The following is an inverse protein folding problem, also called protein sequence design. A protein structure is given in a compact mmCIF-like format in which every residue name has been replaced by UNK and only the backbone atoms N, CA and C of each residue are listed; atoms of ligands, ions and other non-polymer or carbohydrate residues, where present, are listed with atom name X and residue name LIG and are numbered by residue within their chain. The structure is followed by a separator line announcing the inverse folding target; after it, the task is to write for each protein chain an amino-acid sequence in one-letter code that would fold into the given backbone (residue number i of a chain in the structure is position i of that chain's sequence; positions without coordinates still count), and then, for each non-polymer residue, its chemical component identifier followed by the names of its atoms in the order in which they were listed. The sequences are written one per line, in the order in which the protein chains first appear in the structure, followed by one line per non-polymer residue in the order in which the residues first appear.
data_IF_418669244542
#
_entry.id   IF_418669244542
#
_cell.length_a   1.000
_cell.length_b   1.000
_cell.length_c   1.000
_cell.angle_alpha   90.00
_cell.angle_beta   90.00
_cell.angle_gamma   90.00
#
_symmetry.space_group_name_H-M   'P 1'
#
loop_
_entity.id
_entity.type
_entity.pdbx_description
1 polymer ?
#
# COMPACT_ATOMS: atom_id res chain seq x y z
N UNK A 1 11.54 8.07 34.10
CA UNK A 1 12.14 6.50 33.41
C UNK A 1 12.31 6.70 31.81
N UNK A 2 13.80 6.13 31.50
CA UNK A 2 14.29 6.11 30.43
C UNK A 2 13.32 5.31 29.63
N UNK A 3 12.46 5.83 28.54
CA UNK A 3 11.87 4.97 27.13
C UNK A 3 13.11 4.41 26.59
N UNK A 4 14.01 3.23 26.91
CA UNK A 4 14.59 2.35 25.66
C UNK A 4 14.00 2.26 24.75
N UNK A 5 14.22 3.28 23.80
CA UNK A 5 14.48 3.15 22.41
C UNK A 5 13.89 1.68 21.83
N UNK A 6 13.21 1.11 21.34
CA UNK A 6 13.93 -0.52 20.94
C UNK A 6 14.18 -0.20 19.45
N UNK A 7 15.56 -0.75 19.28
CA UNK A 7 16.62 -0.66 18.48
C UNK A 7 15.71 -1.67 17.34
N UNK A 8 15.08 -0.90 16.46
CA UNK A 8 14.79 -1.88 15.36
C UNK A 8 15.78 -1.66 14.08
N UNK A 9 15.73 -2.74 13.92
CA UNK A 9 16.13 -2.17 12.08
C UNK A 9 16.02 -1.41 11.21
N UNK A 10 16.80 -0.63 10.84
CA UNK A 10 15.84 0.80 9.79
C UNK A 10 15.74 0.20 8.52
N UNK A 11 14.27 0.75 8.09
CA UNK A 11 13.47 0.17 6.78
C UNK A 11 14.73 -0.12 5.93
N UNK A 12 15.65 0.55 6.05
CA UNK A 12 16.58 0.14 4.56
C UNK A 12 17.60 -0.95 4.94
N UNK A 13 17.69 -1.76 6.24
CA UNK A 13 18.16 -3.12 6.05
C UNK A 13 17.07 -3.94 6.07
N UNK A 14 16.09 -4.17 6.02
CA UNK A 14 14.77 -4.47 5.70
C UNK A 14 14.12 -4.86 4.93
N UNK A 15 13.32 -3.64 4.17
CA UNK A 15 13.02 -3.59 3.15
C UNK A 15 14.37 -3.74 1.37
N UNK A 16 13.76 -4.70 0.86
CA UNK A 16 14.00 -4.99 -0.15
C UNK A 16 14.24 -4.11 -1.06
N UNK A 17 15.26 -3.77 -2.17
CA UNK A 17 15.20 -2.74 -3.29
C UNK A 17 14.05 -3.04 -4.71
N UNK A 18 13.68 -2.70 -5.21
CA UNK A 18 12.92 -2.60 -5.71
C UNK A 18 13.73 -3.63 -7.40
N UNK A 19 12.62 -4.41 -7.59
CA UNK A 19 13.22 -5.45 -8.78
C UNK A 19 13.15 -4.98 -10.18
N UNK A 20 13.79 -4.14 -10.87
CA UNK A 20 14.06 -4.02 -12.47
C UNK A 20 13.98 -5.07 -13.38
N UNK A 21 12.94 -4.46 -13.98
CA UNK A 21 12.92 -5.72 -15.16
C UNK A 21 12.79 -5.29 -16.78
N UNK A 22 13.43 -5.47 -17.56
CA UNK A 22 13.39 -4.92 -19.05
C UNK A 22 12.02 -5.56 -19.82
N UNK A 23 10.73 -4.34 -20.13
CA UNK A 23 9.26 -5.42 -20.49
C UNK A 23 10.05 -5.24 -21.80
N UNK A 24 11.04 -6.05 -22.79
CA UNK A 24 11.46 -5.72 -23.87
C UNK A 24 9.90 -6.72 -25.14
N UNK A 25 8.99 -7.88 -24.33
CA UNK A 25 8.05 -8.12 -25.11
C UNK A 25 7.05 -7.19 -24.81
N UNK A 26 7.09 -6.42 -23.85
CA UNK A 26 5.76 -5.66 -23.84
C UNK A 26 6.48 -4.31 -25.25
N UNK A 27 7.50 -3.50 -25.09
CA UNK A 27 7.87 -3.39 -25.93
C UNK A 27 7.54 -3.21 -27.70
N UNK A 28 8.10 -4.55 -27.65
CA UNK A 28 7.70 -5.37 -29.31
C UNK A 28 6.21 -5.48 -29.76
N UNK A 29 5.12 -5.48 -28.89
CA UNK A 29 4.30 -5.34 -28.81
C UNK A 29 3.64 -4.07 -29.20
N UNK A 30 3.58 -3.08 -28.46
CA UNK A 30 3.28 -1.78 -28.95
C UNK A 30 4.02 -1.33 -29.25
N UNK A 31 5.02 -1.23 -29.99
CA UNK A 31 5.62 -1.12 -31.47
C UNK A 31 4.73 -1.67 -32.67
N UNK A 32 4.17 -2.99 -32.75
CA UNK A 32 3.46 -4.00 -33.34
C UNK A 32 1.96 -2.46 -33.53
N UNK A 33 1.45 -2.43 -32.26
CA UNK A 33 0.39 -1.40 -32.14
C UNK A 33 0.61 0.14 -32.52
N UNK A 34 1.48 0.52 -33.14
CA UNK A 34 2.49 1.93 -34.25
C UNK A 34 2.82 2.84 -32.57
N UNK A 35 3.15 2.33 -31.27
CA UNK A 35 3.58 3.59 -30.59
C UNK A 35 5.27 2.85 -30.52
N UNK A 36 5.66 3.57 -31.53
CA UNK A 36 7.15 3.14 -31.79
C UNK A 36 8.23 3.64 -30.65
N UNK A 37 9.19 2.87 -30.98
CA UNK A 37 10.96 3.95 -29.20
C UNK A 37 9.66 3.96 -28.02
N UNK A 38 8.57 3.22 -27.21
CA UNK A 38 8.12 3.37 -25.91
C UNK A 38 9.29 2.42 -25.72
N UNK A 39 9.60 2.14 -24.47
CA UNK A 39 10.61 1.33 -23.52
C UNK A 39 9.52 1.74 -22.57
N UNK A 40 9.26 0.17 -21.72
CA UNK A 40 8.79 -0.04 -20.79
C UNK A 40 9.82 -0.98 -19.89
N UNK A 41 9.65 -0.18 -18.71
CA UNK A 41 10.60 -0.59 -17.57
C UNK A 41 9.37 -1.07 -15.89
N UNK A 42 9.75 -1.97 -15.78
CA UNK A 42 8.39 -2.54 -14.58
C UNK A 42 9.52 -2.64 -13.70
N UNK A 43 9.09 -1.82 -12.42
CA UNK A 43 9.77 -1.27 -10.92
C UNK A 43 8.66 -2.70 -10.18
N UNK A 44 8.93 -3.80 -9.87
CA UNK A 44 8.65 -4.83 -9.87
C UNK A 44 8.63 -4.94 -7.91
N UNK A 45 7.21 -5.06 -7.32
CA UNK A 45 7.57 -5.08 -6.18
C UNK A 45 7.10 -6.64 -5.54
N UNK A 46 6.73 -7.66 -6.62
CA UNK A 46 6.62 -9.01 -5.90
C UNK A 46 7.30 -9.72 -5.16
N UNK A 47 8.66 -9.25 -5.03
CA UNK A 47 10.11 -9.77 -4.74
C UNK A 47 10.24 -9.23 -3.03
N UNK A 48 9.25 -8.00 -2.62
CA UNK A 48 9.43 -7.61 -1.87
C UNK A 48 9.28 -8.77 -0.85
N UNK A 49 9.56 -8.38 1.01
CA UNK A 49 9.16 -9.18 1.58
C UNK A 49 7.49 -8.73 1.81
N UNK A 50 6.45 -10.39 1.80
CA UNK A 50 5.34 -10.40 2.16
C UNK A 50 4.77 -10.32 0.36
N UNK A 51 5.39 -10.62 -0.75
CA UNK A 51 4.63 -10.22 -2.28
C UNK A 51 4.28 -9.13 -2.61
N UNK A 52 4.75 -7.97 -1.84
CA UNK A 52 4.14 -6.80 -2.63
C UNK A 52 4.71 -5.37 -2.02
N UNK A 53 4.71 -4.08 -2.49
CA UNK A 53 4.74 -2.97 -1.59
C UNK A 53 4.45 -2.73 -0.34
N UNK A 54 3.25 -2.97 -0.36
CA UNK A 54 2.77 -3.17 1.40
C UNK A 54 3.44 -3.06 2.13
N UNK A 55 4.59 -3.51 2.45
CA UNK A 55 5.17 -4.16 3.53
C UNK A 55 6.06 -2.43 3.32
N UNK A 56 6.77 -1.77 2.51
CA UNK A 56 7.48 -0.23 2.58
C UNK A 56 6.56 0.22 3.90
N UNK A 57 5.11 0.28 3.34
CA UNK A 57 4.55 0.72 4.02
C UNK A 57 4.07 0.11 5.45
N UNK A 58 3.96 -0.71 5.46
CA UNK A 58 3.47 -1.50 6.81
C UNK A 58 4.83 -1.22 7.94
N UNK A 59 5.91 -1.56 7.59
CA UNK A 59 7.53 -1.55 8.48
C UNK A 59 7.25 -0.47 8.79
N UNK A 60 7.41 0.77 7.38
CA UNK A 60 7.41 2.14 7.99
C UNK A 60 6.64 2.52 9.28
N UNK A 61 5.14 2.37 9.16
CA UNK A 61 4.18 2.76 10.33
C UNK A 61 4.36 1.77 11.78
N UNK A 62 4.78 0.69 11.71
CA UNK A 62 5.42 -0.29 12.83
C UNK A 62 6.43 0.47 13.30
N UNK A 63 7.74 0.75 13.04
CA UNK A 63 9.15 1.34 13.82
C UNK A 63 8.63 2.88 13.93
N UNK A 64 7.83 3.60 13.03
CA UNK A 64 7.59 4.77 13.94
C UNK A 64 6.64 5.29 14.92
N UNK A 65 5.80 4.68 15.21
CA UNK A 65 4.77 4.94 16.33
C UNK A 65 5.04 3.81 17.65
N UNK A 66 5.30 4.35 18.73
CA UNK A 66 5.32 3.95 20.06
C UNK A 66 4.31 2.16 20.21
N UNK A 67 3.05 2.33 19.77
CA UNK A 67 2.39 1.69 20.83
C UNK A 67 2.71 0.19 20.22
N UNK A 68 2.53 -0.94 20.92
CA UNK A 68 2.32 -2.18 20.52
C UNK A 68 1.75 -3.29 19.76
N UNK A 69 0.57 -2.65 20.33
CA UNK A 69 -0.54 -2.77 18.93
C UNK A 69 -1.27 -2.41 17.88
N UNK A 70 -1.83 -3.15 16.82
CA UNK A 70 -1.99 -2.52 15.56
C UNK A 70 -3.24 -2.95 15.24
N UNK A 71 -4.29 -2.09 14.72
CA UNK A 71 -5.46 -2.80 14.13
C UNK A 71 -5.73 -2.11 12.58
N UNK A 72 -6.18 -3.16 12.20
CA UNK A 72 -6.68 -2.42 10.79
C UNK A 72 -7.48 -3.30 10.05
N UNK A 73 -7.80 -2.80 8.95
CA UNK A 73 -8.94 -3.56 8.27
C UNK A 73 -8.57 -3.57 6.93
N UNK A 74 -7.84 -5.12 6.67
CA UNK A 74 -7.51 -5.73 5.27
C UNK A 74 -7.56 -6.88 4.91
N UNK A 75 -8.50 -6.81 3.62
CA UNK A 75 -8.93 -8.29 3.41
C UNK A 75 -7.48 -8.74 2.18
N UNK A 76 -6.17 -7.98 2.56
CA UNK A 76 -4.96 -8.20 1.29
C UNK A 76 -3.88 -8.00 1.88
N UNK A 77 -2.78 -7.40 0.81
CA UNK A 77 -1.84 -7.20 1.01
C UNK A 77 -0.95 -6.51 2.46
N UNK A 78 -1.42 -5.66 2.55
CA UNK A 78 -1.65 -4.47 3.85
C UNK A 78 -1.62 -5.38 5.10
N UNK A 79 -2.68 -6.41 5.08
CA UNK A 79 -3.31 -7.27 6.24
C UNK A 79 -1.85 -8.13 6.88
N UNK A 80 -1.46 -9.07 5.72
CA UNK A 80 -0.35 -9.47 5.89
C UNK A 80 1.07 -8.79 6.04
N UNK A 81 1.64 -7.25 5.31
CA UNK A 81 2.76 -6.46 5.52
C UNK A 81 2.66 -6.84 7.22
N UNK A 82 1.47 -5.81 7.49
CA UNK A 82 1.06 -5.05 8.68
C UNK A 82 1.44 -6.65 9.68
N UNK A 83 0.96 -7.49 9.61
CA UNK A 83 1.46 -9.26 10.62
C UNK A 83 2.74 -9.26 10.23
N UNK A 84 3.55 -8.86 9.84
CA UNK A 84 5.02 -9.49 8.98
C UNK A 84 6.00 -8.38 9.82
N UNK A 85 5.72 -7.13 9.52
CA UNK A 85 5.72 -5.98 10.31
C UNK A 85 6.19 -6.11 11.92
N UNK A 86 5.06 -6.35 12.24
CA UNK A 86 4.28 -6.61 13.74
C UNK A 86 5.65 -7.94 14.48
N UNK A 87 5.57 -8.93 13.55
CA UNK A 87 6.53 -10.20 14.11
C UNK A 87 7.96 -9.92 14.22
N UNK A 88 8.29 -9.15 13.46
CA UNK A 88 10.20 -8.50 13.18
C UNK A 88 9.90 -8.03 13.96
N UNK A 89 9.10 -6.80 14.58
CA UNK A 89 9.17 -5.45 15.72
C UNK A 89 8.93 -6.43 17.34
N UNK A 90 8.23 -7.30 17.53
CA UNK A 90 7.72 -8.00 18.50
C UNK A 90 6.96 -7.19 19.15
N UNK A 91 5.92 -6.16 17.72
CA UNK A 91 4.25 -5.80 18.37
C UNK A 91 3.59 -6.77 17.80
N UNK A 92 2.16 -6.51 18.15
CA UNK A 92 1.45 -7.38 17.67
C UNK A 92 0.07 -6.45 16.85
N UNK A 93 -0.84 -7.05 16.09
CA UNK A 93 -1.62 -6.41 15.48
C UNK A 93 -3.12 -7.36 15.11
N UNK A 94 -4.11 -6.89 15.04
CA UNK A 94 -4.93 -7.39 14.97
C UNK A 94 -5.74 -6.85 13.39
N UNK A 95 -6.36 -8.19 12.64
CA UNK A 95 -6.55 -7.77 11.34
C UNK A 95 -7.89 -8.67 11.00
N UNK A 96 -8.84 -7.01 10.86
CA UNK A 96 -10.35 -7.34 10.46
C UNK A 96 -10.47 -7.64 9.23
N UNK A 97 -10.64 -9.01 9.07
CA UNK A 97 -11.27 -9.35 7.56
C UNK A 97 -12.89 -9.76 7.49
N UNK A 98 -13.83 -9.61 6.15
CA UNK A 98 -14.84 -10.52 5.84
C UNK A 98 -14.46 -11.73 5.74
N UNK A 99 -15.42 -12.97 6.30
CA UNK A 99 -15.66 -13.83 6.35
C UNK A 99 -15.85 -14.76 5.21
N UNK A 100 -16.19 -13.90 4.28
CA UNK A 100 -16.25 -14.46 2.43
C UNK A 100 -14.23 -14.26 1.99
N UNK A 101 -13.53 -14.02 2.68
CA UNK A 101 -11.87 -13.80 2.91
C UNK A 101 -11.29 -14.72 2.49
N UNK A 102 -10.55 -15.14 1.12
CA UNK A 102 -9.89 -16.34 1.00
C UNK A 102 -9.08 -17.30 1.81
N UNK A 103 -9.02 -18.44 2.18
CA UNK A 103 -8.27 -18.72 3.44
C UNK A 103 -6.94 -18.65 3.34
N UNK A 104 -6.19 -18.61 1.97
CA UNK A 104 -4.83 -18.15 1.74
C UNK A 104 -4.58 -16.72 2.65
N UNK A 105 -5.37 -15.79 2.14
CA UNK A 105 -5.42 -14.73 2.56
C UNK A 105 -5.21 -14.73 4.23
N UNK A 106 -6.11 -15.52 4.89
CA UNK A 106 -6.24 -15.16 6.42
C UNK A 106 -5.24 -16.51 7.27
N UNK A 107 -4.89 -17.52 6.05
CA UNK A 107 -3.60 -17.94 6.44
C UNK A 107 -2.29 -17.25 6.42
N UNK A 108 -2.38 -16.79 5.60
CA UNK A 108 -0.98 -15.85 5.81
C UNK A 108 -0.90 -14.73 6.81
N UNK A 109 -2.34 -14.44 6.96
CA UNK A 109 -1.70 -13.27 7.86
C UNK A 109 -1.70 -13.93 9.56
N UNK A 110 -2.36 -15.18 9.96
CA UNK A 110 -1.98 -15.62 11.10
C UNK A 110 -1.23 -16.49 11.14
N UNK A 111 0.12 -17.09 9.76
CA UNK A 111 1.29 -17.51 9.95
C UNK A 111 2.47 -16.14 10.22
N UNK A 112 2.31 -15.18 10.06
CA UNK A 112 2.92 -14.15 10.65
C UNK A 112 2.25 -13.72 11.96
N UNK A 113 1.98 -14.20 12.80
CA UNK A 113 1.44 -13.95 14.42
C UNK A 113 0.09 -12.98 14.43
N UNK A 114 -0.49 -12.53 13.11
CA UNK A 114 -1.50 -11.56 13.52
C UNK A 114 -2.66 -12.26 13.71
N UNK A 115 -3.15 -11.79 14.42
CA UNK A 115 -4.98 -12.06 15.40
C UNK A 115 -6.10 -11.90 14.02
N UNK A 116 -6.59 -12.76 13.54
CA UNK A 116 -7.48 -12.28 12.51
C UNK A 116 -9.08 -12.22 12.58
N UNK A 117 -9.76 -11.45 12.93
CA UNK A 117 -11.07 -11.53 13.48
C UNK A 117 -12.04 -10.47 11.97
N UNK A 118 -12.54 -12.34 12.06
CA UNK A 118 -13.65 -12.42 11.05
C UNK A 118 -15.11 -12.01 11.35
N UNK A 119 -15.30 -11.07 10.23
CA UNK A 119 -17.07 -10.61 10.33
C UNK A 119 -17.73 -10.80 9.10
N UNK A 120 -19.09 -11.08 9.44
CA UNK A 120 -20.40 -11.15 8.33
C UNK A 120 -20.37 -9.55 8.07
N UNK A 121 -19.53 -9.48 6.87
CA UNK A 121 -20.56 -7.77 6.51
C UNK A 121 -21.44 -7.69 6.13
N UNK A 122 -22.63 -8.24 5.93
CA UNK A 122 -23.57 -7.74 5.80
C UNK A 122 -24.67 -7.31 7.38
N UNK A 123 -23.59 -7.93 8.49
CA UNK A 123 -24.11 -7.07 10.06
C UNK A 123 -23.40 -6.10 10.18
N UNK A 124 -22.07 -6.34 9.96
CA UNK A 124 -21.16 -5.03 10.58
C UNK A 124 -20.02 -4.82 9.37
N UNK A 125 -19.82 -3.03 9.27
CA UNK A 125 -19.30 -3.33 8.51
C UNK A 125 -17.78 -2.72 8.81
N UNK A 126 -16.59 -3.23 7.98
CA UNK A 126 -14.82 -3.34 8.69
C UNK A 126 -14.75 -2.29 9.18
N UNK A 127 -15.11 -1.07 8.69
CA UNK A 127 -14.79 0.10 9.47
C UNK A 127 -15.66 0.60 11.17
N UNK A 128 -16.38 0.24 11.21
CA UNK A 128 -17.13 0.11 12.57
C UNK A 128 -16.99 -0.97 13.38
N UNK A 129 -16.37 -2.08 12.74
CA UNK A 129 -15.49 -3.72 13.99
C UNK A 129 -14.62 -3.10 13.91
N UNK A 130 -13.45 -2.47 13.62
CA UNK A 130 -12.65 -1.52 13.83
C UNK A 130 -12.60 -0.50 14.70
N UNK A 131 -13.51 0.45 14.78
CA UNK A 131 -13.72 1.32 16.03
C UNK A 131 -13.95 0.29 17.01
N UNK A 132 -14.92 -0.29 16.87
CA UNK A 132 -15.03 -0.97 18.43
C UNK A 132 -13.59 -1.94 18.95
N UNK A 133 -12.82 -2.43 18.05
CA UNK A 133 -11.87 -2.79 18.52
C UNK A 133 -11.02 -1.64 19.22
N UNK A 134 -10.92 -0.26 18.56
CA UNK A 134 -10.20 0.66 19.24
C UNK A 134 -10.63 1.13 20.35
N UNK A 135 -12.37 1.23 20.27
CA UNK A 135 -12.88 1.25 21.96
C UNK A 135 -12.21 0.57 22.67
N UNK A 136 -12.57 -1.04 22.21
CA UNK A 136 -11.72 -2.04 23.57
C UNK A 136 -10.28 -2.29 23.92
N UNK A 137 -9.53 -1.50 23.00
CA UNK A 137 -7.89 -1.21 23.29
C UNK A 137 -7.65 -0.11 22.82
N UNK A 138 -7.86 1.28 24.01
CA UNK A 138 -6.94 2.41 23.53
C UNK A 138 -6.25 3.17 23.21
N UNK A 139 -5.00 2.15 23.49
CA UNK A 139 -3.32 2.54 23.29
C UNK A 139 -3.19 1.69 22.07
N UNK A 140 -3.95 0.81 21.01
CA UNK A 140 -3.57 0.46 20.14
C UNK A 140 -3.78 1.69 18.67
N UNK A 141 -2.91 1.29 17.80
CA UNK A 141 -2.85 2.01 16.70
C UNK A 141 -3.19 1.39 15.54
N UNK A 142 -4.45 2.37 14.88
CA UNK A 142 -5.02 2.28 13.85
C UNK A 142 -4.61 2.05 12.80
N UNK A 143 -3.90 1.78 12.38
CA UNK A 143 -2.93 1.42 10.97
C UNK A 143 -4.00 1.11 9.54
N UNK A 144 -3.98 2.22 8.82
CA UNK A 144 -4.95 2.39 7.48
C UNK A 144 -3.96 2.10 6.04
N UNK A 145 -4.34 1.17 5.31
CA UNK A 145 -3.76 0.55 4.07
C UNK A 145 -3.28 1.52 3.16
N UNK A 146 -3.98 3.05 3.68
CA UNK A 146 -3.31 4.18 2.34
C UNK A 146 -3.23 5.58 2.89
N UNK A 147 -4.15 5.84 3.37
CA UNK A 147 -4.31 6.94 4.25
C UNK A 147 -3.51 7.72 5.78
N UNK A 148 -2.52 8.04 5.38
CA UNK A 148 -1.64 7.99 6.56
C UNK A 148 -0.17 8.60 6.19
N UNK A 149 0.06 9.25 6.80
CA UNK A 149 1.75 10.15 6.43
C UNK A 149 2.67 9.07 6.28
N UNK A 150 2.54 7.96 7.33
CA UNK A 150 3.89 7.07 7.70
C UNK A 150 3.56 6.21 6.31
N UNK A 151 2.05 5.93 5.78
CA UNK A 151 1.97 4.85 5.01
C UNK A 151 2.69 5.72 3.75
N UNK A 152 2.36 6.60 3.05
CA UNK A 152 2.96 7.58 2.10
C UNK A 152 4.70 7.34 2.21
N UNK A 153 5.15 7.84 3.58
CA UNK A 153 6.28 8.05 3.75
C UNK A 153 7.04 6.66 3.20
N UNK A 154 6.79 5.53 3.86
CA UNK A 154 7.19 4.18 3.41
C UNK A 154 7.11 3.83 2.33
N UNK A 155 6.41 4.37 1.33
CA UNK A 155 6.00 4.10 0.28
C UNK A 155 7.40 4.86 -0.75
N UNK A 156 7.60 6.35 -0.17
CA UNK A 156 8.33 7.01 -1.06
C UNK A 156 9.70 6.59 -1.25
N UNK A 157 10.36 5.35 -0.60
CA UNK A 157 11.45 4.81 -1.05
C UNK A 157 11.55 4.35 -1.62
N UNK A 158 10.55 3.83 -2.87
CA UNK A 158 10.28 3.34 -4.20
C UNK A 158 10.59 4.50 -5.17
N UNK A 159 9.92 5.50 -4.41
CA UNK A 159 9.96 6.43 -5.73
C UNK A 159 11.86 6.80 -5.79
N UNK A 160 12.05 7.50 -4.88
CA UNK A 160 13.88 7.41 -4.67
C UNK A 160 14.41 6.29 -5.30
N UNK A 161 14.25 5.64 -4.89
CA UNK A 161 14.67 3.85 -5.85
C UNK A 161 14.78 4.20 -7.38
N UNK A 162 13.63 4.47 -7.93
CA UNK A 162 13.40 4.87 -9.35
C UNK A 162 13.93 6.40 -9.74
N UNK A 163 13.80 7.30 -9.26
CA UNK A 163 14.88 8.02 -9.34
C UNK A 163 16.24 8.04 -9.77
N UNK A 164 16.86 6.95 -8.64
CA UNK A 164 18.29 6.82 -8.75
C UNK A 164 18.57 5.47 -10.29
N UNK A 165 17.39 5.28 -10.63
CA UNK A 165 17.75 4.38 -11.99
C UNK A 165 18.82 5.45 -13.19
N UNK A 166 18.36 6.55 -13.20
CA UNK A 166 19.21 7.53 -13.84
C UNK A 166 18.88 6.91 -15.36
N UNK A 167 17.69 6.50 -15.73
CA UNK A 167 17.50 5.98 -17.42
C UNK A 167 16.84 6.68 -17.91
N UNK A 168 16.52 7.84 -17.99
CA UNK A 168 15.66 8.95 -18.94
C UNK A 168 14.23 8.75 -18.69
N UNK A 169 13.98 8.00 -17.70
CA UNK A 169 12.32 7.84 -17.71
C UNK A 169 11.80 8.87 -18.14
N UNK A 170 10.34 8.94 -18.79
CA UNK A 170 9.87 10.14 -19.03
C UNK A 170 8.76 10.01 -18.14
N UNK A 171 7.89 8.85 -17.68
CA UNK A 171 6.57 9.09 -16.74
C UNK A 171 6.80 7.79 -16.13
N UNK A 172 6.09 7.95 -14.99
CA UNK A 172 6.02 6.61 -13.74
C UNK A 172 4.31 6.34 -13.96
N UNK A 173 3.98 4.93 -14.05
CA UNK A 173 2.67 4.54 -13.93
C UNK A 173 2.84 3.81 -12.86
N UNK A 174 1.55 4.23 -12.30
CA UNK A 174 1.22 3.50 -10.80
C UNK A 174 -0.03 3.01 -10.80
N UNK A 175 -0.32 1.98 -9.78
CA UNK A 175 -1.74 1.49 -9.82
C UNK A 175 -2.57 3.04 -8.65
N UNK A 176 -3.84 3.04 -8.58
CA UNK A 176 -4.40 3.88 -7.63
C UNK A 176 -5.33 2.76 -7.28
N UNK A 177 -5.12 2.66 -6.07
CA UNK A 177 -6.51 2.54 -5.03
C UNK A 177 -6.98 4.20 -4.22
N UNK A 178 -6.51 3.52 -2.96
CA UNK A 178 -6.54 5.11 -2.02
C UNK A 178 -5.33 5.98 -1.86
N UNK A 179 -4.51 5.78 -2.85
CA UNK A 179 -3.29 6.87 -3.27
C UNK A 179 -1.64 6.65 -2.53
N UNK A 180 -1.54 6.27 -1.82
CA UNK A 180 -0.85 6.11 -0.80
C UNK A 180 0.56 5.46 -1.70
N UNK A 181 0.49 5.05 -2.80
CA UNK A 181 1.30 4.17 -3.55
C UNK A 181 1.75 6.11 -4.06
N UNK A 182 0.88 5.79 -4.85
CA UNK A 182 1.19 7.06 -6.08
C UNK A 182 1.83 8.66 -5.47
N UNK A 183 1.10 8.77 -3.74
CA UNK A 183 1.42 9.69 -3.02
C UNK A 183 3.05 9.71 -2.51
N UNK A 184 3.06 8.25 -2.58
CA UNK A 184 4.69 8.01 -1.69
C UNK A 184 5.44 8.24 -3.11
N UNK A 185 5.42 7.67 -4.32
CA UNK A 185 6.04 7.83 -5.31
C UNK A 185 7.04 9.26 -5.77
N UNK A 186 5.79 10.13 -5.89
CA UNK A 186 5.62 11.70 -5.83
C UNK A 186 6.86 12.18 -4.64
N UNK A 187 6.53 11.75 -3.81
CA UNK A 187 7.13 12.37 -2.35
C UNK A 187 8.30 11.74 -2.75
N UNK A 188 9.12 10.44 -3.41
CA UNK A 188 10.40 10.24 -3.02
C UNK A 188 11.10 10.38 -4.11
N UNK A 189 10.24 10.46 -5.33
CA UNK A 189 10.93 11.54 -6.74
C UNK A 189 11.15 12.61 -6.60
N UNK A 190 10.56 13.41 -5.71
CA UNK A 190 10.93 14.96 -5.28
C UNK A 190 12.00 14.84 -4.45
N UNK A 191 11.79 14.02 -3.67
CA UNK A 191 12.62 14.43 -2.36
C UNK A 191 14.07 14.20 -2.95
N UNK A 192 14.62 13.36 -4.14
CA UNK A 192 15.50 13.40 -4.80
C UNK A 192 15.95 13.96 -6.03
N UNK A 193 14.96 14.98 -6.03
CA UNK A 193 15.56 16.08 -6.85
C UNK A 193 14.65 15.43 -8.92
N UNK A 194 14.09 14.86 -8.31
CA UNK A 194 13.47 14.51 -9.85
C UNK A 194 12.10 15.15 -10.26
N UNK A 195 11.61 15.78 -10.84
CA UNK A 195 10.26 15.91 -11.95
C UNK A 195 9.74 15.19 -12.60
N UNK A 196 10.51 13.80 -12.56
CA UNK A 196 9.23 12.75 -13.64
C UNK A 196 7.75 12.79 -12.90
N UNK A 197 7.03 13.13 -13.75
CA UNK A 197 5.12 12.84 -13.80
C UNK A 197 4.98 11.44 -12.99
N UNK A 198 4.12 11.27 -12.09
CA UNK A 198 3.41 10.49 -11.54
C UNK A 198 1.93 9.94 -12.28
N UNK A 199 1.83 8.77 -13.08
CA UNK A 199 0.33 8.63 -13.68
C UNK A 199 -0.30 7.78 -13.16
N UNK A 200 -1.40 8.16 -12.26
CA UNK A 200 -2.27 6.88 -11.66
C UNK A 200 -3.22 6.39 -12.75
N UNK A 201 -2.87 5.20 -12.73
CA UNK A 201 -4.03 4.22 -13.33
C UNK A 201 -4.94 3.35 -12.12
N UNK A 202 -6.08 3.79 -12.79
CA UNK A 202 -7.61 3.12 -12.24
C UNK A 202 -8.70 2.33 -12.80
N UNK A 203 -9.36 1.44 -12.04
CA UNK A 203 -10.15 1.10 -13.01
C UNK A 203 -11.37 2.03 -13.82
N UNK A 204 -11.79 1.68 -14.65
CA UNK A 204 -13.19 3.11 -15.32
C UNK A 204 -14.20 3.04 -14.16
N UNK A 205 -14.78 1.56 -14.02
CA UNK A 205 -15.78 1.38 -12.57
C UNK A 205 -15.42 1.89 -11.30
N UNK A 206 -13.92 2.06 -10.90
CA UNK A 206 -13.38 2.70 -9.72
C UNK A 206 -12.46 4.17 -9.84
N UNK A 207 -13.34 5.16 -10.69
CA UNK A 207 -12.51 6.18 -11.39
C UNK A 207 -12.93 7.23 -10.22
N UNK A 208 -13.12 7.11 -9.04
CA UNK A 208 -13.04 8.14 -7.87
C UNK A 208 -11.59 9.14 -8.08
N UNK A 209 -10.37 8.47 -7.84
CA UNK A 209 -9.34 9.29 -8.62
C UNK A 209 -9.29 10.68 -9.36
N UNK A 210 -9.44 9.98 -10.36
CA UNK A 210 -10.04 10.71 -11.36
C UNK A 210 -10.95 11.89 -11.75
N UNK A 211 -11.92 11.34 -11.11
CA UNK A 211 -13.06 12.52 -10.62
C UNK A 211 -12.68 13.36 -9.68
N UNK A 212 -12.38 12.86 -8.38
CA UNK A 212 -11.47 13.92 -7.63
C UNK A 212 -10.78 14.81 -7.89
N UNK A 213 -9.80 14.56 -8.53
CA UNK A 213 -8.46 15.40 -9.70
C UNK A 213 -9.24 16.27 -10.29
N UNK A 214 -10.11 16.10 -11.18
CA UNK A 214 -10.96 17.07 -12.09
C UNK A 214 -11.87 17.83 -11.36
N UNK A 215 -12.69 17.49 -10.45
CA UNK A 215 -13.39 18.48 -9.34
C UNK A 215 -12.58 19.20 -8.19
N UNK A 216 -11.44 19.20 -8.14
CA UNK A 216 -10.66 19.47 -7.02
C UNK A 216 -11.12 19.29 -5.50
N UNK A 217 -11.90 18.14 -5.53
CA UNK A 217 -12.94 17.58 -4.04
C UNK A 217 -12.82 15.93 -3.72
N UNK A 218 -12.56 15.76 -2.68
CA UNK A 218 -12.63 14.16 -2.84
C UNK A 218 -14.19 13.54 -3.04
N UNK A 219 -14.32 12.76 -4.19
CA UNK A 219 -15.49 12.14 -4.87
C UNK A 219 -15.36 10.39 -4.32
N UNK A 220 -16.36 10.08 -3.92
CA UNK A 220 -16.76 8.65 -3.28
C UNK A 220 -17.42 7.80 -4.40
N UNK A 221 -17.09 6.67 -4.57
CA UNK A 221 -17.94 5.59 -5.36
C UNK A 221 -19.10 5.86 -4.15
N UNK A 222 -19.90 4.97 -4.58
CA UNK A 222 -21.56 4.39 -4.11
C UNK A 222 -21.13 3.41 -3.56
N UNK A 223 -20.45 2.29 -4.10
CA UNK A 223 -20.28 1.01 -3.61
C UNK A 223 -18.66 0.54 -4.00
N UNK A 224 -18.30 -0.56 -3.61
CA UNK A 224 -17.28 -1.39 -4.39
C UNK A 224 -17.28 -1.80 -5.64
N UNK A 225 -16.55 -1.23 -6.39
CA UNK A 225 -16.75 -1.81 -7.67
C UNK A 225 -16.69 -3.20 -8.13
N UNK A 226 -17.08 -3.44 -9.13
CA UNK A 226 -16.84 -4.98 -9.74
C UNK A 226 -15.74 -5.40 -10.50
N UNK A 227 -14.24 -5.14 -10.48
CA UNK A 227 -13.48 -4.93 -11.19
C UNK A 227 -12.21 -6.18 -10.75
N UNK A 228 -11.58 -6.87 -11.49
CA UNK A 228 -10.68 -7.73 -11.32
C UNK A 228 -9.23 -7.40 -10.67
N UNK A 229 -9.10 -6.17 -10.89
CA UNK A 229 -8.52 -4.92 -10.01
C UNK A 229 -8.58 -5.12 -8.50
N UNK A 230 -8.01 -6.12 -7.54
CA UNK A 230 -9.09 -6.33 -6.21
C UNK A 230 -8.68 -5.40 -5.38
N UNK A 231 -6.82 -4.91 -5.47
CA UNK A 231 -6.36 -3.97 -5.10
C UNK A 231 -6.77 -2.64 -5.71
N UNK A 232 -8.06 -2.22 -6.12
CA UNK A 232 -8.03 -0.73 -6.19
C UNK A 232 -9.73 -0.95 -6.26
N UNK A 233 -10.03 -0.98 -5.59
CA UNK A 233 -11.78 -1.01 -5.17
C UNK A 233 -11.84 -0.57 -4.00
N UNK A 234 -11.04 0.81 -3.88
CA UNK A 234 -11.24 1.70 -2.36
C UNK A 234 -12.55 2.51 -2.93
N UNK A 235 -12.97 3.43 -2.01
CA UNK A 235 -14.59 4.04 -1.97
C UNK A 235 -14.25 5.21 -2.27
N UNK A 236 -12.88 5.41 -2.25
CA UNK A 236 -12.13 6.60 -2.42
C UNK A 236 -10.67 6.81 -2.46
N UNK A 237 -9.99 7.49 -2.64
CA UNK A 237 -8.54 8.46 -2.49
C UNK A 237 -9.16 8.98 -1.20
N UNK A 238 -7.66 8.79 -0.21
CA UNK A 238 -7.56 9.42 0.95
C UNK A 238 -7.30 11.11 1.47
N UNK A 239 -7.55 11.33 2.68
CA UNK A 239 -7.23 12.84 2.40
C UNK A 239 -5.84 13.54 2.41
N UNK A 240 -5.27 12.64 2.66
CA UNK A 240 -3.71 12.76 2.79
C UNK A 240 -2.73 12.49 1.33
N UNK A 241 -3.79 11.64 0.41
CA UNK A 241 -3.18 11.57 -0.67
C UNK A 241 -3.10 12.02 -1.99
#
# INVERSE_FOLDING_TARGET
MSSAAANYLSADAIVRPTTIIEATRLDSYLGRLGHLGVKIVLASETFQQTGSFKFRAAYNVVINVPQTLFITASSGNFGQALAYACALTGKSCIVVMPSTSSQIKIAAVRAYGGRVELIDTRMITRKKRVRQLADENPDAYLATPFDDPLVIEGNSGLGSEIAALNRGIQEVVAPLGGGGLASGLIVGLRRAGSAIPVVAAEPLLANDGARSLREGRIVANEYESETIADGARTLSVGVHN
#
